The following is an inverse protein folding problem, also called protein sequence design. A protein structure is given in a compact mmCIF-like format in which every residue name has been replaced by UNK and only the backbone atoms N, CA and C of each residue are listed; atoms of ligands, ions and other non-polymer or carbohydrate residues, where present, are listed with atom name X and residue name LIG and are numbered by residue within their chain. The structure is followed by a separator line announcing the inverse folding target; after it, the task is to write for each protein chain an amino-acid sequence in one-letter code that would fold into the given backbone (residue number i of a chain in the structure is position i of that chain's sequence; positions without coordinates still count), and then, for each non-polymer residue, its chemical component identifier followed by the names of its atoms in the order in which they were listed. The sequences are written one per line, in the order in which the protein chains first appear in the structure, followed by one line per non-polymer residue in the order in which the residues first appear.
data_IF_426851492350
#
_entry.id   IF_426851492350
#
_cell.length_a   1.000
_cell.length_b   1.000
_cell.length_c   1.000
_cell.angle_alpha   90.00
_cell.angle_beta   90.00
_cell.angle_gamma   90.00
#
_symmetry.space_group_name_H-M   'P 1'
#
loop_
_entity.id
_entity.type
_entity.pdbx_description
1 polymer ?
#
# COMPACT_ATOMS: atom_id res chain seq x y z
N UNK A 1 54.79 16.31 27.11
CA UNK A 1 55.71 15.47 27.21
C UNK A 1 55.36 14.51 28.14
N UNK A 2 55.44 13.19 28.69
CA UNK A 2 55.08 12.35 29.51
C UNK A 2 54.79 11.01 28.94
N UNK A 3 55.93 10.17 28.87
CA UNK A 3 55.82 8.65 28.51
C UNK A 3 54.99 7.34 29.25
N UNK A 4 55.56 6.05 28.72
CA UNK A 4 54.96 5.25 28.91
C UNK A 4 53.63 4.66 28.62
N UNK A 5 53.41 3.02 28.58
CA UNK A 5 53.76 2.12 28.16
C UNK A 5 53.09 0.71 27.61
N UNK A 6 53.49 0.01 27.21
CA UNK A 6 53.64 -1.42 26.69
C UNK A 6 52.08 -2.13 27.30
N UNK A 7 51.90 -3.51 27.51
CA UNK A 7 51.93 -4.57 26.31
C UNK A 7 50.67 -5.61 26.52
N UNK A 8 50.65 -6.07 25.39
CA UNK A 8 50.13 -8.10 25.01
C UNK A 8 49.21 -8.50 26.32
N UNK A 9 48.36 -9.64 25.85
CA UNK A 9 48.85 -10.58 25.09
C UNK A 9 47.90 -11.57 25.19
N UNK A 10 47.81 -12.46 23.74
CA UNK A 10 47.50 -14.35 24.04
C UNK A 10 45.54 -13.83 23.67
N UNK A 11 45.74 -14.75 22.72
CA UNK A 11 44.63 -15.88 22.13
C UNK A 11 45.17 -17.14 22.79
N UNK A 12 44.52 -18.49 23.23
CA UNK A 12 43.96 -19.18 22.02
C UNK A 12 42.56 -19.62 21.98
N UNK A 13 41.78 -20.42 20.69
CA UNK A 13 42.03 -21.82 20.25
C UNK A 13 40.42 -22.93 21.09
N UNK A 14 39.84 -23.25 20.08
CA UNK A 14 39.15 -24.52 20.17
C UNK A 14 37.58 -24.88 20.73
N UNK A 15 36.90 -25.53 20.26
CA UNK A 15 36.75 -27.01 19.76
C UNK A 15 35.50 -27.32 18.61
N UNK A 16 35.75 -28.00 18.21
CA UNK A 16 34.76 -28.78 17.04
C UNK A 16 33.17 -29.06 17.82
N UNK A 17 32.26 -29.39 16.99
CA UNK A 17 31.38 -30.68 16.16
C UNK A 17 30.86 -30.58 15.55
N UNK A 18 30.90 -31.78 14.52
CA UNK A 18 30.18 -31.98 13.76
C UNK A 18 29.03 -33.23 14.21
N UNK A 19 27.98 -33.81 13.90
CA UNK A 19 27.57 -34.69 13.95
C UNK A 19 26.37 -35.07 12.25
N UNK A 20 26.76 -35.59 11.91
CA UNK A 20 25.87 -36.37 11.04
C UNK A 20 25.44 -37.73 11.57
N UNK A 21 24.15 -37.56 11.95
CA UNK A 21 23.88 -39.63 12.02
C UNK A 21 22.83 -39.87 10.72
N UNK A 22 23.53 -40.65 9.83
CA UNK A 22 22.37 -42.11 8.95
C UNK A 22 21.61 -42.44 9.78
N UNK A 23 20.60 -43.03 9.57
CA UNK A 23 20.28 -44.37 9.47
C UNK A 23 19.06 -44.73 8.64
N UNK A 24 19.79 -45.64 7.77
CA UNK A 24 19.08 -46.87 6.85
C UNK A 24 18.85 -48.21 7.24
N UNK A 25 17.70 -48.62 7.68
CA UNK A 25 17.44 -50.12 7.70
C UNK A 25 16.10 -50.43 6.58
N UNK A 26 15.87 -51.01 5.31
CA UNK A 26 15.64 -52.49 5.34
C UNK A 26 14.61 -52.77 5.49
N UNK A 27 13.77 -54.02 5.00
CA UNK A 27 13.60 -54.72 4.06
C UNK A 27 12.19 -55.75 4.31
N UNK A 28 11.97 -56.09 3.26
CA UNK A 28 11.04 -57.36 3.33
C UNK A 28 10.53 -57.29 1.59
N UNK A 29 10.75 -58.36 1.01
CA UNK A 29 9.97 -59.09 -0.34
C UNK A 29 9.29 -59.53 0.46
N UNK A 30 7.84 -60.27 0.05
CA UNK A 30 7.33 -61.85 -0.22
C UNK A 30 6.71 -61.73 -1.68
N UNK A 31 6.71 -62.66 -2.20
CA UNK A 31 6.42 -63.38 -3.95
C UNK A 31 5.49 -64.74 -3.06
N UNK A 32 4.48 -64.90 -4.00
CA UNK A 32 3.80 -65.93 -3.95
C UNK A 32 3.40 -66.43 -5.40
N UNK A 33 2.87 -67.02 -6.04
CA UNK A 33 2.12 -67.21 -7.20
C UNK A 33 1.37 -68.30 -6.87
N UNK A 34 -0.14 -68.23 -7.67
CA UNK A 34 -0.61 -69.13 -8.21
C UNK A 34 -1.88 -68.87 -9.09
N UNK A 35 -1.64 -69.24 -10.84
CA UNK A 35 -2.29 -69.74 -11.51
C UNK A 35 -3.90 -69.76 -11.40
N UNK A 36 -4.46 -69.35 -12.26
CA UNK A 36 -5.74 -70.06 -13.80
C UNK A 36 -7.00 -69.80 -12.95
N UNK A 37 -7.45 -69.27 -13.99
CA UNK A 37 -9.21 -69.37 -15.04
C UNK A 37 -9.40 -68.44 -15.06
N UNK A 38 -9.90 -67.74 -16.32
CA UNK A 38 -10.51 -68.46 -17.47
C UNK A 38 -11.68 -67.83 -18.23
N UNK A 39 -12.15 -66.68 -18.43
CA UNK A 39 -13.14 -66.05 -18.98
C UNK A 39 -12.94 -65.06 -20.28
N UNK A 40 -12.84 -65.68 -21.73
CA UNK A 40 -12.87 -64.98 -22.16
C UNK A 40 -14.16 -64.09 -22.83
N UNK A 41 -14.31 -63.06 -22.72
CA UNK A 41 -15.52 -61.91 -23.23
C UNK A 41 -15.11 -60.80 -24.27
N UNK A 42 -15.24 -61.75 -25.49
CA UNK A 42 -15.25 -60.99 -26.46
C UNK A 42 -16.09 -59.53 -26.69
N UNK A 43 -15.58 -58.53 -26.97
CA UNK A 43 -16.90 -57.05 -26.62
C UNK A 43 -15.83 -56.76 -27.98
N UNK A 44 -17.60 -56.63 -28.75
CA UNK A 44 -17.76 -56.01 -29.88
C UNK A 44 -17.15 -54.60 -30.20
N UNK A 45 -16.90 -54.51 -31.01
CA UNK A 45 -16.33 -53.20 -31.27
C UNK A 45 -17.58 -52.56 -32.05
N UNK A 46 -18.48 -51.73 -30.98
CA UNK A 46 -19.29 -50.75 -31.96
C UNK A 46 -19.00 -49.21 -31.67
N UNK A 47 -18.25 -48.69 -33.07
CA UNK A 47 -17.42 -47.26 -32.85
C UNK A 47 -19.22 -46.06 -31.91
N UNK A 48 -19.19 -46.29 -30.66
CA UNK A 48 -20.06 -44.97 -30.28
C UNK A 48 -18.79 -43.54 -30.58
N UNK A 49 -18.71 -43.13 -31.52
CA UNK A 49 -18.10 -41.81 -31.67
C UNK A 49 -19.24 -40.71 -30.73
N UNK A 50 -18.30 -41.07 -29.33
CA UNK A 50 -17.93 -39.90 -28.50
C UNK A 50 -17.68 -38.73 -29.30
N UNK A 51 -19.10 -37.90 -29.35
CA UNK A 51 -18.27 -36.67 -30.17
C UNK A 51 -18.07 -36.02 -28.66
N UNK A 52 -16.88 -35.85 -28.47
CA UNK A 52 -16.19 -34.53 -27.74
C UNK A 52 -17.42 -33.33 -28.06
N UNK A 53 -18.28 -32.73 -27.44
CA UNK A 53 -18.73 -31.48 -28.07
C UNK A 53 -17.45 -30.66 -27.47
N UNK A 54 -16.75 -29.69 -28.80
CA UNK A 54 -15.83 -29.13 -28.92
C UNK A 54 -15.64 -28.23 -27.52
N UNK A 55 -14.78 -28.49 -26.30
CA UNK A 55 -14.31 -27.61 -25.43
C UNK A 55 -13.53 -26.55 -26.32
N UNK A 56 -14.15 -26.22 -28.13
CA UNK A 56 -13.77 -24.60 -28.42
C UNK A 56 -14.97 -23.69 -27.87
N UNK A 57 -15.57 -24.24 -26.71
CA UNK A 57 -15.94 -22.91 -26.27
C UNK A 57 -15.27 -22.04 -25.91
N UNK A 58 -14.57 -21.31 -27.06
CA UNK A 58 -14.24 -20.05 -26.92
C UNK A 58 -14.15 -19.48 -25.77
N UNK A 59 -12.52 -19.84 -25.35
CA UNK A 59 -11.80 -18.69 -24.52
C UNK A 59 -11.75 -17.63 -25.36
N UNK A 60 -12.46 -16.71 -25.99
CA UNK A 60 -12.83 -15.47 -26.03
C UNK A 60 -11.67 -15.00 -24.74
N UNK A 61 -10.77 -15.02 -25.04
CA UNK A 61 -9.56 -14.35 -24.05
C UNK A 61 -10.49 -12.79 -23.70
N UNK A 62 -11.06 -13.01 -22.71
CA UNK A 62 -11.94 -12.07 -22.20
C UNK A 62 -10.88 -10.61 -22.13
N UNK A 63 -10.74 -10.33 -23.24
CA UNK A 63 -9.12 -9.12 -23.52
C UNK A 63 -9.95 -7.93 -23.04
N UNK A 64 -9.51 -7.28 -21.89
CA UNK A 64 -9.77 -5.91 -21.23
C UNK A 64 -9.87 -4.72 -22.53
N UNK A 65 -11.05 -3.99 -22.87
CA UNK A 65 -11.31 -3.48 -24.13
C UNK A 65 -10.30 -2.34 -23.46
N UNK A 66 -9.99 -1.50 -25.13
CA UNK A 66 -9.08 -0.07 -24.92
C UNK A 66 -9.10 0.98 -23.91
N UNK A 67 -11.02 0.98 -24.47
CA UNK A 67 -11.55 1.98 -23.20
C UNK A 67 -10.78 1.66 -21.59
N UNK A 68 -11.02 0.39 -21.07
CA UNK A 68 -10.48 -0.14 -20.09
C UNK A 68 -9.56 -0.04 -19.77
N UNK A 69 -8.25 -0.11 -20.41
CA UNK A 69 -6.70 0.08 -20.55
C UNK A 69 -6.24 1.14 -20.33
N UNK A 70 -6.99 2.15 -20.85
CA UNK A 70 -7.02 3.79 -20.91
C UNK A 70 -7.45 4.37 -19.70
N UNK A 71 -8.01 3.55 -18.91
CA UNK A 71 -8.55 4.17 -17.53
C UNK A 71 -7.41 2.89 -16.39
N UNK A 72 -7.02 1.97 -16.74
CA UNK A 72 -6.72 1.52 -15.42
C UNK A 72 -5.03 1.39 -15.23
N UNK A 73 -4.72 1.19 -17.15
CA UNK A 73 -3.39 1.11 -16.97
C UNK A 73 -2.59 2.39 -16.60
N UNK A 74 -2.85 3.60 -16.82
CA UNK A 74 -2.23 4.88 -16.16
C UNK A 74 -2.37 4.57 -14.54
N UNK A 75 -3.28 4.08 -14.17
CA UNK A 75 -3.02 4.18 -12.48
C UNK A 75 -2.22 2.99 -12.07
N UNK A 76 -2.15 2.15 -12.38
CA UNK A 76 -1.17 1.17 -12.21
C UNK A 76 0.41 1.49 -12.22
N UNK A 77 0.13 1.91 -13.80
CA UNK A 77 1.81 2.53 -13.76
C UNK A 77 1.78 3.57 -12.64
N UNK A 78 1.67 5.00 -12.17
CA UNK A 78 1.57 5.69 -11.39
C UNK A 78 1.25 5.61 -10.18
N UNK A 79 0.91 4.25 -9.71
CA UNK A 79 1.18 3.70 -8.55
C UNK A 79 2.30 2.38 -7.95
N UNK A 80 2.42 1.95 -9.63
CA UNK A 80 3.43 0.75 -9.64
C UNK A 80 2.09 -0.85 -9.39
N UNK A 81 1.29 -0.39 -8.29
CA UNK A 81 0.30 -1.84 -7.99
C UNK A 81 -0.90 -1.35 -7.71
N UNK A 82 -2.29 -1.94 -8.10
CA UNK A 82 -3.53 -2.29 -7.69
C UNK A 82 -3.94 -3.28 -7.40
N UNK A 83 -4.87 -3.45 -6.36
CA UNK A 83 -5.80 -4.88 -6.04
C UNK A 83 -7.01 -4.90 -6.98
N UNK A 84 -7.10 -6.18 -7.21
CA UNK A 84 -8.29 -6.03 -8.06
C UNK A 84 -9.88 -5.17 -7.71
N UNK A 85 -9.71 -5.34 -6.26
CA UNK A 85 -11.05 -4.61 -5.63
C UNK A 85 -11.13 -3.29 -6.09
N UNK A 86 -9.50 -2.63 -5.70
CA UNK A 86 -9.42 -1.27 -6.21
C UNK A 86 -9.65 -0.44 -7.62
N UNK A 87 -9.20 -1.96 -8.50
CA UNK A 87 -10.16 -1.62 -9.62
C UNK A 87 -11.07 -1.58 -10.53
N UNK A 88 -11.65 -2.68 -9.18
CA UNK A 88 -13.54 -2.40 -9.72
C UNK A 88 -14.36 -1.08 -9.25
N UNK A 89 -13.04 -0.49 -8.80
CA UNK A 89 -13.87 1.13 -8.31
C UNK A 89 -14.11 1.99 -9.55
N UNK A 90 -13.24 1.70 -10.52
CA UNK A 90 -13.23 2.55 -12.22
C UNK A 90 -13.38 1.67 -13.16
N UNK A 91 -13.85 0.34 -13.05
CA UNK A 91 -14.39 -0.48 -14.35
C UNK A 91 -15.67 -1.32 -13.81
N UNK A 92 -16.06 -1.41 -14.86
CA UNK A 92 -17.23 -2.78 -14.25
C UNK A 92 -16.63 -3.65 -13.64
N UNK A 93 -17.40 -4.50 -13.01
CA UNK A 93 -17.21 -5.55 -12.42
C UNK A 93 -16.52 -6.93 -12.65
N UNK A 94 -16.84 -7.11 -14.27
CA UNK A 94 -16.64 -8.06 -14.93
C UNK A 94 -14.87 -7.65 -15.56
N UNK A 95 -14.96 -6.76 -16.09
CA UNK A 95 -13.71 -6.11 -16.35
C UNK A 95 -12.48 -6.12 -15.53
N UNK A 96 -12.83 -5.66 -14.31
CA UNK A 96 -11.75 -5.65 -13.08
C UNK A 96 -11.84 -7.00 -12.66
N UNK A 97 -12.87 -7.81 -12.88
CA UNK A 97 -12.02 -9.75 -13.09
C UNK A 97 -11.28 -10.24 -14.32
N UNK A 98 -11.47 -9.53 -14.95
CA UNK A 98 -10.50 -9.93 -16.73
C UNK A 98 -9.78 -9.49 -16.47
N UNK A 99 -9.27 -8.58 -15.43
CA UNK A 99 -7.69 -8.10 -14.98
C UNK A 99 -6.70 -8.98 -15.02
N UNK A 100 -7.35 -9.88 -14.14
CA UNK A 100 -6.37 -11.38 -13.26
C UNK A 100 -5.67 -11.83 -14.80
N UNK A 101 -6.28 -11.71 -15.99
CA UNK A 101 -6.31 -12.88 -17.02
C UNK A 101 -5.21 -11.71 -18.23
N UNK A 102 -4.96 -10.53 -17.79
CA UNK A 102 -4.47 -9.93 -18.86
C UNK A 102 -3.08 -10.40 -18.59
N UNK A 103 -2.53 -10.96 -19.30
CA UNK A 103 -1.03 -11.48 -19.48
C UNK A 103 0.23 -10.44 -19.49
N UNK A 104 -0.29 -9.06 -19.73
CA UNK A 104 0.02 -7.57 -19.72
C UNK A 104 0.93 -7.27 -18.08
N UNK A 105 0.07 -8.11 -17.53
CA UNK A 105 0.31 -7.49 -15.81
C UNK A 105 0.83 -8.74 -15.32
N UNK A 106 1.72 -8.53 -14.50
CA UNK A 106 1.86 -9.61 -13.12
C UNK A 106 1.13 -9.41 -11.89
N UNK A 107 0.42 -10.78 -11.55
CA UNK A 107 -0.85 -10.89 -10.62
C UNK A 107 0.07 -11.46 -9.47
N UNK A 108 -0.53 -11.11 -7.94
CA UNK A 108 0.36 -11.49 -7.17
C UNK A 108 -0.26 -11.90 -5.59
N UNK A 109 -1.14 -13.02 -5.59
CA UNK A 109 -2.19 -13.07 -4.20
C UNK A 109 -1.16 -13.35 -3.11
N UNK A 110 -1.91 -12.13 -2.47
CA UNK A 110 -1.59 -11.58 -0.70
C UNK A 110 -2.36 -11.65 -0.26
N UNK A 111 -2.94 -13.04 0.95
CA UNK A 111 -4.24 -13.49 1.89
C UNK A 111 -5.33 -13.61 0.49
N UNK A 112 -6.29 -12.59 0.82
CA UNK A 112 -7.28 -13.03 -0.01
C UNK A 112 -7.38 -11.74 -1.02
N UNK A 113 -6.25 -11.13 -1.07
CA UNK A 113 -6.57 -9.93 -2.42
C UNK A 113 -5.36 -11.00 -3.58
N UNK A 114 -6.15 -10.54 -5.17
CA UNK A 114 -5.35 -10.40 -6.05
C UNK A 114 -4.43 -9.33 -5.85
N UNK A 115 -3.51 -8.74 -6.24
CA UNK A 115 -2.54 -7.66 -6.26
C UNK A 115 -1.90 -7.71 -7.90
N UNK A 116 -2.06 -6.48 -8.75
CA UNK A 116 -1.89 -6.28 -9.99
C UNK A 116 -0.68 -5.74 -10.03
N UNK A 117 0.48 -6.17 -10.32
CA UNK A 117 1.46 -5.40 -10.72
C UNK A 117 1.91 -4.53 -12.08
N UNK A 118 2.54 -3.41 -12.81
CA UNK A 118 3.37 -3.35 -13.83
C UNK A 118 4.11 -4.25 -14.31
N UNK A 119 4.29 -4.29 -15.06
CA UNK A 119 5.22 -5.07 -16.32
C UNK A 119 5.78 -4.33 -17.03
N UNK A 120 6.98 -4.87 -17.92
CA UNK A 120 7.25 -4.28 -18.85
C UNK A 120 6.45 -4.10 -20.16
N UNK A 121 5.65 -4.85 -20.50
CA UNK A 121 4.80 -5.21 -21.21
C UNK A 121 3.61 -4.50 -21.14
N UNK A 122 3.21 -4.75 -19.99
CA UNK A 122 1.96 -3.52 -19.80
C UNK A 122 2.91 -2.02 -19.71
N UNK A 123 3.56 -1.45 -19.35
CA UNK A 123 4.52 -0.27 -20.09
C UNK A 123 4.72 0.04 -21.49
N UNK A 124 4.78 -1.12 -22.04
CA UNK A 124 4.71 -0.80 -23.60
C UNK A 124 3.76 -0.76 -24.14
N UNK A 125 2.44 -1.57 -23.68
CA UNK A 125 1.06 -0.90 -24.13
C UNK A 125 0.54 0.23 -23.72
N UNK A 126 1.15 0.52 -22.81
CA UNK A 126 0.23 1.88 -21.90
C UNK A 126 1.19 3.22 -22.57
N UNK A 127 2.51 2.97 -23.15
CA UNK A 127 3.19 4.29 -24.25
C UNK A 127 2.42 4.06 -25.65
N UNK A 128 1.99 2.98 -26.20
CA UNK A 128 0.89 2.93 -27.49
C UNK A 128 -0.37 3.25 -27.35
N UNK A 129 -0.89 3.27 -26.05
CA UNK A 129 -2.38 3.49 -25.64
C UNK A 129 -2.44 5.28 -25.84
N UNK A 130 -1.04 5.89 -24.73
CA UNK A 130 -0.87 7.20 -24.69
C UNK A 130 -0.02 8.29 -25.47
N UNK A 131 0.27 7.48 -26.71
CA UNK A 131 1.44 8.13 -27.37
C UNK A 131 2.21 8.30 -26.71
N UNK A 132 2.73 8.35 -25.50
CA UNK A 132 4.02 8.99 -24.75
C UNK A 132 5.31 8.29 -25.02
N UNK A 133 6.07 9.18 -24.88
CA UNK A 133 7.71 8.23 -25.05
C UNK A 133 7.81 7.12 -24.27
N UNK A 134 8.01 6.12 -24.47
CA UNK A 134 8.00 4.64 -23.34
C UNK A 134 9.24 4.96 -22.63
N UNK A 135 10.27 5.21 -23.02
CA UNK A 135 11.67 5.81 -22.37
C UNK A 135 11.51 6.61 -21.34
N UNK A 136 10.50 7.87 -21.30
CA UNK A 136 9.90 8.85 -20.47
C UNK A 136 9.12 8.08 -19.52
N UNK A 137 7.96 7.43 -19.39
CA UNK A 137 7.29 6.76 -18.69
C UNK A 137 8.15 5.50 -18.00
N UNK A 138 9.12 4.60 -18.82
CA UNK A 138 9.85 3.68 -18.09
C UNK A 138 11.05 4.60 -16.83
N UNK A 139 11.25 6.27 -17.21
CA UNK A 139 11.49 6.60 -15.36
C UNK A 139 10.81 7.15 -14.55
N UNK A 140 9.53 6.93 -14.38
CA UNK A 140 8.41 7.55 -13.78
C UNK A 140 7.77 6.31 -13.52
N UNK A 141 7.51 5.01 -13.50
CA UNK A 141 6.83 4.00 -13.13
C UNK A 141 7.38 3.67 -11.84
N UNK A 142 6.55 3.36 -11.12
CA UNK A 142 6.59 3.53 -9.35
C UNK A 142 6.93 2.31 -8.41
N UNK A 143 6.84 1.40 -9.16
CA UNK A 143 7.59 -0.21 -8.27
C UNK A 143 8.14 -1.18 -9.04
N UNK A 144 9.49 -0.93 -8.53
CA UNK A 144 10.00 -2.61 -8.54
C UNK A 144 9.39 -3.53 -7.84
N UNK A 145 9.42 -4.35 -8.37
CA UNK A 145 8.65 -6.10 -7.66
C UNK A 145 9.74 -6.55 -6.14
N UNK A 146 10.79 -5.55 -6.03
CA UNK A 146 11.76 -6.02 -4.99
C UNK A 146 11.32 -6.71 -3.50
N UNK A 147 10.34 -6.04 -3.41
CA UNK A 147 10.15 -6.38 -1.70
C UNK A 147 8.58 -6.71 -1.20
N UNK A 148 7.82 -7.38 -1.61
CA UNK A 148 6.60 -8.34 -1.56
C UNK A 148 6.31 -7.38 -0.46
N UNK A 149 7.46 -7.63 0.98
CA UNK A 149 6.39 -7.73 2.35
C UNK A 149 6.03 -5.97 2.53
N UNK A 150 6.23 -4.75 2.09
CA UNK A 150 5.54 -3.76 1.80
C UNK A 150 4.50 -3.13 1.36
N UNK A 151 4.00 -4.32 0.41
CA UNK A 151 2.79 -4.30 -0.31
C UNK A 151 1.67 -3.98 0.46
N UNK A 152 1.39 -4.45 1.72
CA UNK A 152 0.08 -4.73 2.32
C UNK A 152 0.09 -3.16 2.73
N UNK A 153 1.19 -2.41 3.25
CA UNK A 153 1.37 -0.78 3.98
C UNK A 153 0.91 0.07 2.44
N UNK A 154 1.63 -0.49 1.54
CA UNK A 154 1.64 0.08 -0.17
C UNK A 154 0.02 0.42 -0.19
N UNK A 155 -0.49 -0.41 -0.43
CA UNK A 155 -1.90 -0.89 -0.60
C UNK A 155 -2.83 -0.19 0.15
N UNK A 156 -2.90 -0.25 1.21
CA UNK A 156 -3.30 0.82 2.18
C UNK A 156 -3.71 2.20 1.40
N UNK A 157 -2.11 2.60 1.66
CA UNK A 157 -1.95 4.04 1.27
C UNK A 157 -3.07 4.52 -0.34
N UNK A 158 -2.63 3.54 -1.07
CA UNK A 158 -3.27 3.47 -2.38
C UNK A 158 -5.27 3.74 -2.54
N UNK A 159 -5.33 3.10 -1.27
CA UNK A 159 -6.58 3.15 -1.20
C UNK A 159 -7.14 4.80 -0.32
N UNK A 160 -6.82 5.26 -0.31
CA UNK A 160 -6.69 6.73 0.08
C UNK A 160 -6.61 8.22 -1.36
N UNK A 161 -5.37 7.48 -1.74
CA UNK A 161 -4.93 7.93 -3.06
C UNK A 161 -5.84 8.25 -4.04
N UNK A 162 -6.93 6.49 -4.89
CA UNK A 162 -7.39 6.67 -5.70
C UNK A 162 -8.75 7.14 -4.74
N UNK A 163 -9.26 7.02 -3.97
CA UNK A 163 -10.38 7.77 -3.33
C UNK A 163 -9.78 9.27 -4.01
N UNK A 164 -9.30 10.00 -3.31
CA UNK A 164 -8.55 11.15 -3.98
C UNK A 164 -8.40 11.53 -5.71
N UNK A 165 -8.24 10.43 -6.18
CA UNK A 165 -8.60 10.35 -7.94
C UNK A 165 -9.40 11.02 -8.28
N UNK A 166 -10.32 9.65 -7.98
CA UNK A 166 -11.79 9.78 -8.51
C UNK A 166 -12.58 10.92 -7.57
N UNK A 167 -11.97 12.11 -6.93
CA UNK A 167 -12.99 12.60 -6.17
C UNK A 167 -12.25 14.17 -7.11
N UNK A 168 -10.76 14.05 -7.29
CA UNK A 168 -10.42 15.20 -8.37
C UNK A 168 -10.83 14.53 -9.97
N UNK A 169 -11.14 13.71 -10.56
CA UNK A 169 -11.99 13.52 -11.76
C UNK A 169 -13.48 13.92 -11.62
N UNK A 170 -13.97 13.79 -10.97
CA UNK A 170 -15.41 14.31 -10.39
C UNK A 170 -15.09 15.55 -10.03
N UNK A 171 -14.57 16.19 -9.89
CA UNK A 171 -14.21 17.55 -9.09
C UNK A 171 -13.06 18.68 -9.99
N UNK A 172 -13.27 18.55 -10.96
CA UNK A 172 -12.20 19.16 -12.27
C UNK A 172 -11.27 20.29 -11.65
N UNK A 173 -12.26 21.01 -10.74
CA UNK A 173 -10.70 22.20 -10.37
C UNK A 173 -9.95 21.73 -8.99
N UNK A 174 -9.65 20.30 -8.52
CA UNK A 174 -9.04 19.78 -7.87
C UNK A 174 -8.47 19.28 -8.95
N UNK A 175 -6.37 18.74 -8.21
CA UNK A 175 -5.63 18.26 -8.78
C UNK A 175 -4.58 17.45 -7.78
N UNK A 176 -4.28 16.33 -8.21
CA UNK A 176 -3.65 16.07 -7.75
C UNK A 176 -2.08 16.05 -7.99
N UNK A 177 -0.94 17.04 -7.48
CA UNK A 177 -0.09 17.31 -8.01
C UNK A 177 1.36 16.77 -7.46
N UNK A 178 1.40 16.09 -6.49
CA UNK A 178 2.10 15.13 -5.75
C UNK A 178 2.25 14.52 -4.57
N UNK A 179 2.71 12.94 -4.27
CA UNK A 179 2.47 12.45 -3.36
C UNK A 179 4.24 11.66 -3.07
N UNK A 180 4.30 11.43 -2.37
CA UNK A 180 5.45 10.62 -1.25
C UNK A 180 4.80 9.63 0.03
N UNK A 181 5.88 8.62 -0.20
CA UNK A 181 5.36 7.34 0.64
C UNK A 181 6.81 7.26 1.20
N UNK A 182 6.60 6.64 2.72
CA UNK A 182 7.83 5.91 3.30
C UNK A 182 8.06 4.27 2.82
N UNK A 183 7.10 3.79 2.24
CA UNK A 183 6.83 2.90 1.09
C UNK A 183 7.51 2.35 0.01
N UNK A 184 7.00 4.13 -0.54
CA UNK A 184 7.30 3.77 -2.44
C UNK A 184 9.10 3.68 -2.24
N UNK A 185 9.36 2.76 -3.16
CA UNK A 185 10.78 2.35 -3.54
C UNK A 185 11.72 3.93 -4.37
N UNK A 186 10.85 4.23 -5.39
CA UNK A 186 11.47 5.49 -5.98
C UNK A 186 11.67 7.01 -6.06
N UNK A 187 10.26 7.24 -4.67
CA UNK A 187 10.04 8.36 -4.12
C UNK A 187 9.90 8.57 -2.50
N UNK A 188 10.82 7.52 -2.14
CA UNK A 188 10.96 7.45 -0.86
C UNK A 188 11.87 8.17 -0.08
N UNK A 189 10.83 9.18 0.87
CA UNK A 189 10.91 10.22 1.32
C UNK A 189 11.38 9.67 3.23
N UNK A 190 12.36 10.04 3.73
CA UNK A 190 11.82 9.95 4.97
C UNK A 190 11.22 10.77 5.65
N UNK A 191 9.90 10.73 5.96
CA UNK A 191 8.72 11.53 6.27
C UNK A 191 8.78 11.71 7.54
N UNK A 192 9.89 10.74 8.84
CA UNK A 192 9.91 11.09 10.00
C UNK A 192 10.23 13.11 10.36
N UNK A 193 9.50 12.83 11.56
CA UNK A 193 9.18 14.10 12.03
C UNK A 193 9.88 14.06 13.57
N UNK A 194 10.33 14.94 13.78
CA UNK A 194 10.85 14.98 15.34
C UNK A 194 9.92 15.48 16.19
N UNK A 195 9.34 15.21 17.37
CA UNK A 195 8.65 15.60 18.41
C UNK A 195 9.26 16.87 18.81
N UNK A 196 8.11 17.90 19.30
CA UNK A 196 8.79 18.84 20.09
C UNK A 196 8.34 19.20 21.29
N UNK A 197 7.79 18.33 21.63
CA UNK A 197 7.42 17.99 23.13
C UNK A 197 8.40 17.20 24.12
N UNK A 198 9.52 16.59 23.27
CA UNK A 198 10.40 16.10 23.94
C UNK A 198 11.35 15.65 23.66
N UNK A 199 12.53 15.86 24.30
CA UNK A 199 14.03 15.90 24.18
C UNK A 199 14.18 14.67 23.14
N UNK A 200 13.71 13.35 22.88
CA UNK A 200 13.87 12.12 22.16
C UNK A 200 12.58 11.55 21.78
N UNK A 201 12.22 11.33 20.71
CA UNK A 201 10.86 10.91 19.81
C UNK A 201 10.51 11.22 18.34
N UNK A 202 9.58 10.64 17.60
CA UNK A 202 9.45 11.03 16.48
C UNK A 202 8.24 10.67 15.89
N UNK A 203 7.41 11.34 15.41
CA UNK A 203 6.67 10.96 14.59
C UNK A 203 6.80 10.41 13.09
N UNK A 204 6.05 9.34 12.33
CA UNK A 204 6.21 8.62 11.04
C UNK A 204 5.30 8.46 10.41
N UNK A 205 4.59 9.51 9.70
CA UNK A 205 3.48 9.70 8.93
C UNK A 205 3.77 8.35 7.68
N UNK A 206 2.95 7.81 7.58
CA UNK A 206 3.21 6.80 6.46
C UNK A 206 3.37 7.68 5.14
N UNK A 207 2.41 8.80 4.53
CA UNK A 207 2.44 8.99 3.19
C UNK A 207 2.00 10.43 3.02
N UNK A 208 2.23 11.55 2.06
CA UNK A 208 1.84 12.96 2.22
C UNK A 208 1.06 13.14 0.89
N UNK A 209 0.50 13.96 0.42
CA UNK A 209 -0.63 14.25 -0.91
C UNK A 209 -0.08 15.77 -0.48
N UNK A 210 -0.27 16.33 -1.91
CA UNK A 210 -0.32 17.55 -2.45
C UNK A 210 -1.64 17.71 -3.24
N UNK A 211 -2.34 18.27 -2.93
CA UNK A 211 -3.48 18.56 -3.78
C UNK A 211 -3.41 20.51 -4.43
N UNK A 212 -4.10 20.64 -5.28
CA UNK A 212 -3.97 21.85 -6.15
C UNK A 212 -5.39 22.12 -6.50
N UNK A 213 -6.23 23.49 -6.03
CA UNK A 213 -7.22 23.98 -6.48
C UNK A 213 -6.69 25.53 -6.67
N UNK A 214 -7.26 25.68 -8.10
CA UNK A 214 -7.26 27.25 -8.85
C UNK A 214 -5.53 27.74 -8.10
N UNK A 215 -5.13 27.47 -8.81
CA UNK A 215 -2.98 27.72 -7.82
C UNK A 215 -2.93 27.55 -6.50
N UNK A 216 -4.02 27.17 -5.29
CA UNK A 216 -3.69 27.04 -4.44
C UNK A 216 -3.22 25.48 -4.16
N UNK A 217 -1.69 25.28 -3.11
CA UNK A 217 -1.39 24.22 -3.24
C UNK A 217 -1.41 23.60 -1.27
N UNK A 218 -2.12 22.60 -1.25
CA UNK A 218 -2.31 22.13 0.10
C UNK A 218 -1.80 20.70 -0.15
N UNK A 219 -0.85 20.76 1.09
CA UNK A 219 -0.16 19.40 2.20
C UNK A 219 -1.09 18.64 2.73
N UNK A 220 -1.36 17.22 3.15
CA UNK A 220 -1.65 16.47 3.77
C UNK A 220 -0.99 15.62 4.10
N UNK A 221 -0.27 15.42 5.29
CA UNK A 221 0.32 14.38 5.74
C UNK A 221 -0.21 13.62 6.54
N UNK A 222 -0.56 12.30 5.85
CA UNK A 222 -1.21 11.05 6.42
C UNK A 222 -0.67 10.42 7.80
N UNK A 223 -1.16 10.12 8.23
CA UNK A 223 -0.38 9.39 9.48
C UNK A 223 -2.24 8.36 9.98
N UNK A 224 -2.01 6.88 9.50
CA UNK A 224 -2.76 5.67 10.23
C UNK A 224 -2.43 5.15 11.36
N UNK A 225 -3.39 5.43 12.33
CA UNK A 225 -3.08 5.45 13.23
C UNK A 225 -3.32 3.89 13.91
N UNK A 226 -2.65 2.93 14.66
CA UNK A 226 -3.08 1.82 14.77
C UNK A 226 -3.99 1.48 15.83
N UNK A 227 -4.36 0.42 15.76
CA UNK A 227 -5.59 -0.37 17.18
C UNK A 227 -4.86 -0.45 18.39
N UNK A 228 -4.48 0.41 19.32
CA UNK A 228 -4.06 0.16 20.50
C UNK A 228 -4.78 -0.66 21.63
N UNK A 229 -3.95 -1.78 21.84
CA UNK A 229 -4.31 -2.49 23.06
C UNK A 229 -3.76 -2.15 23.86
N UNK A 230 -4.60 -1.55 24.88
CA UNK A 230 -4.89 -1.19 26.46
C UNK A 230 -6.24 -2.11 27.19
N UNK A 231 -6.56 -2.23 28.43
CA UNK A 231 -7.31 -3.05 29.14
C UNK A 231 -8.12 -1.72 29.63
N UNK A 232 -7.73 -0.17 29.40
CA UNK A 232 -9.15 0.70 29.68
C UNK A 232 -9.28 1.60 28.74
N UNK A 233 -10.37 2.11 28.29
CA UNK A 233 -10.93 3.09 27.30
C UNK A 233 -10.14 4.15 26.74
N UNK A 234 -9.68 5.06 28.44
CA UNK A 234 -9.13 6.12 28.36
C UNK A 234 -7.67 6.44 28.22
N UNK A 235 -7.32 4.78 28.38
CA UNK A 235 -5.54 4.48 27.88
C UNK A 235 -5.51 5.00 26.16
N UNK A 236 -6.22 4.28 26.01
CA UNK A 236 -6.12 4.25 24.67
C UNK A 236 -6.83 6.10 23.89
N UNK A 237 -7.61 6.49 24.12
CA UNK A 237 -7.91 8.09 24.10
C UNK A 237 -6.72 8.42 24.55
N UNK A 238 -5.90 8.46 25.75
CA UNK A 238 -4.65 9.22 25.82
C UNK A 238 -3.71 9.07 25.28
N UNK A 239 -3.39 8.10 24.00
CA UNK A 239 -2.76 7.34 23.15
C UNK A 239 -2.54 8.25 22.15
N UNK A 240 -4.10 8.50 21.46
CA UNK A 240 -3.96 9.25 20.52
C UNK A 240 -4.41 11.03 20.81
N UNK A 241 -4.40 11.24 22.07
CA UNK A 241 -4.24 12.47 22.17
C UNK A 241 -3.27 12.90 22.07
N UNK A 242 -2.06 12.29 22.63
CA UNK A 242 -0.29 12.37 22.95
C UNK A 242 0.07 12.54 21.35
N UNK A 243 -0.39 11.70 20.56
CA UNK A 243 -0.42 12.22 18.72
C UNK A 243 -0.82 13.29 17.80
N UNK A 244 -2.09 13.68 19.04
CA UNK A 244 -2.81 14.50 18.37
C UNK A 244 -1.64 16.08 18.81
N UNK A 245 -1.53 15.78 19.84
CA UNK A 245 -0.86 17.02 20.61
C UNK A 245 1.07 17.28 20.34
N UNK A 246 1.67 16.03 19.25
CA UNK A 246 2.59 16.19 19.09
C UNK A 246 3.08 16.77 18.03
N UNK A 247 1.80 16.23 16.43
CA UNK A 247 1.39 16.97 15.36
C UNK A 247 1.31 18.92 15.54
N UNK A 248 0.45 19.04 16.47
CA UNK A 248 -0.25 20.13 17.17
C UNK A 248 1.06 21.00 17.34
N UNK A 249 1.70 20.61 18.32
CA UNK A 249 3.35 21.66 18.95
C UNK A 249 4.27 21.77 17.51
N UNK A 250 3.96 20.25 16.52
CA UNK A 250 4.94 20.48 15.37
C UNK A 250 4.57 21.31 14.53
N UNK A 251 3.48 22.18 14.29
CA UNK A 251 2.73 22.73 13.03
C UNK A 251 2.77 23.71 13.19
N UNK A 252 2.76 24.39 15.08
CA UNK A 252 3.22 25.33 15.55
C UNK A 252 4.84 26.08 15.27
N UNK A 253 5.65 25.04 15.29
CA UNK A 253 6.94 25.26 14.78
C UNK A 253 7.16 25.27 13.61
N UNK A 254 7.05 26.23 13.06
CA UNK A 254 6.82 26.94 11.34
C UNK A 254 8.17 26.64 10.80
N UNK A 255 9.69 27.12 12.01
CA UNK A 255 10.71 27.03 11.12
C UNK A 255 10.75 25.31 10.94
N UNK A 256 10.80 24.28 11.96
CA UNK A 256 10.89 22.51 11.52
C UNK A 256 9.92 22.51 10.34
N UNK A 257 8.94 22.87 10.58
CA UNK A 257 7.78 22.84 8.91
C UNK A 257 8.42 23.25 7.71
N UNK A 258 8.94 24.05 7.68
CA UNK A 258 9.65 24.76 6.37
C UNK A 258 10.84 23.91 6.39
N UNK A 259 11.99 23.48 7.17
CA UNK A 259 12.65 22.67 7.09
C UNK A 259 12.27 21.24 6.65
N UNK A 260 11.26 20.49 7.13
CA UNK A 260 10.51 19.21 6.62
C UNK A 260 9.96 19.42 5.56
N UNK A 261 9.45 20.55 5.15
CA UNK A 261 8.75 20.74 3.37
C UNK A 261 10.00 20.86 2.64
N UNK A 262 11.23 21.90 2.72
CA UNK A 262 12.37 21.76 1.84
C UNK A 262 12.89 20.17 1.86
N UNK A 263 13.13 19.45 2.61
CA UNK A 263 13.89 18.35 2.55
C UNK A 263 13.07 17.36 1.81
N UNK A 264 11.69 17.57 2.05
CA UNK A 264 10.93 16.21 1.17
C UNK A 264 10.48 17.14 -0.46
N UNK A 265 10.64 18.78 -0.56
CA UNK A 265 10.38 19.09 -2.10
C UNK A 265 8.74 18.96 -2.15
N UNK A 266 8.14 19.37 -1.47
CA UNK A 266 6.75 19.66 -1.38
C UNK A 266 6.33 21.17 -1.97
N UNK A 267 7.32 21.98 -2.02
CA UNK A 267 6.90 23.40 -2.77
C UNK A 267 5.40 24.07 -2.50
N UNK A 268 5.23 23.77 -0.82
CA UNK A 268 4.11 24.31 -0.23
C UNK A 268 4.30 25.72 1.12
N UNK A 269 3.45 26.04 0.82
CA UNK A 269 3.68 27.49 1.83
C UNK A 269 3.38 26.19 3.31
N UNK A 270 4.04 26.88 4.39
CA UNK A 270 4.00 26.25 5.76
C UNK A 270 2.62 26.52 6.31
N UNK A 271 2.09 27.27 6.22
CA UNK A 271 0.70 27.45 6.19
C UNK A 271 -0.62 26.97 5.70
N UNK A 272 0.09 26.02 4.52
CA UNK A 272 -0.88 25.04 3.99
C UNK A 272 -0.74 23.14 4.07
N UNK A 273 -0.01 23.33 5.11
CA UNK A 273 -0.05 21.71 5.66
C UNK A 273 -0.66 21.46 6.95
N UNK A 274 -1.27 20.34 6.48
CA UNK A 274 -2.13 19.55 7.56
C UNK A 274 -2.06 18.62 7.51
N UNK A 275 -2.21 18.07 8.95
CA UNK A 275 -2.33 16.29 8.96
C UNK A 275 -3.59 15.76 9.03
N UNK A 276 -3.86 14.11 8.30
CA UNK A 276 -4.33 13.62 8.30
C UNK A 276 -4.33 12.26 9.03
N UNK A 277 -5.20 12.41 10.49
CA UNK A 277 -5.27 11.26 11.22
C UNK A 277 -6.24 10.03 10.62
N UNK A 278 -5.71 9.19 10.34
CA UNK A 278 -6.81 8.36 10.19
C UNK A 278 -6.82 6.90 10.90
N UNK A 279 -8.18 6.87 11.84
CA UNK A 279 -7.92 5.99 12.80
C UNK A 279 -8.87 4.85 11.85
N UNK A 280 -8.57 3.32 12.75
CA UNK A 280 -9.07 2.30 12.38
C UNK A 280 -10.92 2.22 12.86
N UNK A 281 -11.10 1.62 11.92
CA UNK A 281 -12.65 1.00 12.03
C UNK A 281 -12.95 0.69 13.43
N UNK A 282 -14.08 0.89 13.75
CA UNK A 282 -14.63 1.01 15.39
C UNK A 282 -14.16 1.79 16.23
N UNK A 283 -13.83 2.73 16.00
CA UNK A 283 -13.06 3.78 17.35
C UNK A 283 -13.69 5.26 17.21
N UNK A 284 -14.67 5.28 16.39
CA UNK A 284 -15.32 6.61 16.23
C UNK A 284 -15.84 7.46 17.89
N UNK A 285 -16.28 6.47 18.27
CA UNK A 285 -16.47 7.01 19.98
C UNK A 285 -15.31 7.39 20.50
N UNK A 286 -14.34 6.95 20.39
CA UNK A 286 -12.72 7.31 20.93
C UNK A 286 -12.45 8.79 19.87
N UNK A 287 -12.85 8.62 18.67
CA UNK A 287 -12.52 9.88 18.36
C UNK A 287 -13.27 11.45 18.81
N UNK A 288 -14.30 11.07 18.52
CA UNK A 288 -15.77 12.13 19.51
C UNK A 288 -15.20 12.31 20.59
N UNK A 289 -14.69 11.66 21.68
CA UNK A 289 -13.67 11.73 22.81
C UNK A 289 -12.49 12.83 22.57
N UNK A 290 -11.79 11.94 22.05
CA UNK A 290 -10.25 12.80 21.53
C UNK A 290 -10.62 14.57 20.96
N UNK A 291 -12.06 14.79 20.31
CA UNK A 291 -12.42 15.89 19.25
C UNK A 291 -12.78 16.86 20.83
N UNK A 292 -13.49 16.15 21.60
CA UNK A 292 -14.24 16.75 22.72
C UNK A 292 -12.85 17.72 23.59
N UNK A 293 -11.85 16.61 23.86
CA UNK A 293 -10.70 17.13 24.37
C UNK A 293 -10.22 18.46 23.78
N UNK A 294 -9.76 18.12 22.04
CA UNK A 294 -9.25 18.89 21.58
C UNK A 294 -9.54 20.76 21.44
N UNK A 295 -11.49 20.76 21.96
CA UNK A 295 -11.90 21.91 21.79
C UNK A 295 -12.13 22.29 23.09
N UNK A 296 -12.43 21.51 24.24
CA UNK A 296 -12.47 21.87 25.49
C UNK A 296 -10.82 22.52 25.64
N UNK A 297 -9.99 22.38 25.08
CA UNK A 297 -8.65 22.94 25.87
C UNK A 297 -8.00 23.84 24.98
N UNK A 298 -9.19 24.87 23.65
CA UNK A 298 -8.86 25.64 22.92
C UNK A 298 -7.99 25.23 21.81
N UNK A 299 -7.69 24.20 21.61
CA UNK A 299 -6.35 23.96 20.63
C UNK A 299 -6.63 23.69 19.14
N UNK A 300 -6.64 25.32 18.33
CA UNK A 300 -6.84 25.51 17.18
C UNK A 300 -5.52 24.57 16.71
N UNK A 301 -6.48 23.70 15.54
CA UNK A 301 -5.23 23.09 14.95
C UNK A 301 -5.48 22.77 13.39
N UNK A 302 -4.62 22.74 12.34
CA UNK A 302 -4.82 21.77 10.66
C UNK A 302 -4.57 20.25 11.04
N UNK A 303 -5.34 19.88 12.27
CA UNK A 303 -5.32 18.54 12.28
C UNK A 303 -6.89 17.90 11.76
N UNK A 304 -7.16 16.85 10.86
CA UNK A 304 -7.83 16.55 10.22
C UNK A 304 -7.94 14.65 10.66
N UNK A 305 -9.59 14.75 11.41
CA UNK A 305 -9.48 13.26 11.75
C UNK A 305 -10.36 12.86 11.20
N UNK A 306 -10.60 11.44 10.51
CA UNK A 306 -11.37 10.88 9.98
C UNK A 306 -11.23 8.90 10.59
N UNK A 307 -12.20 8.59 10.02
CA UNK A 307 -11.93 7.06 10.22
C UNK A 307 -11.37 6.62 8.43
N UNK A 308 -11.04 5.59 8.44
CA UNK A 308 -10.56 5.45 6.99
C UNK A 308 -11.88 4.83 6.07
N UNK A 309 -13.26 4.60 6.50
CA UNK A 309 -14.11 4.34 5.30
C UNK A 309 -14.72 5.89 4.91
N UNK A 310 -14.93 6.66 6.02
CA UNK A 310 -15.04 8.35 5.63
C UNK A 310 -14.03 8.87 4.85
N UNK A 311 -12.97 8.67 4.93
CA UNK A 311 -12.24 9.21 3.58
C UNK A 311 -12.09 8.44 2.58
N UNK A 312 -12.71 7.31 2.67
CA UNK A 312 -12.74 6.75 1.07
C UNK A 312 -14.21 7.01 0.62
N UNK A 313 -14.90 7.15 0.93
CA UNK A 313 -16.38 8.28 0.98
C UNK A 313 -16.08 9.36 0.22
N UNK A 314 -15.52 10.15 1.42
CA UNK A 314 -15.74 11.61 1.31
C UNK A 314 -14.19 11.98 1.57
N UNK A 315 -13.37 12.35 0.99
CA UNK A 315 -12.16 12.43 0.91
C UNK A 315 -11.76 13.77 1.66
N UNK A 316 -12.44 15.06 0.89
CA UNK A 316 -12.26 16.21 1.67
C UNK A 316 -13.03 17.06 2.63
N UNK A 317 -14.12 15.93 2.74
CA UNK A 317 -15.29 16.42 3.62
C UNK A 317 -15.08 15.68 5.20
N UNK A 318 -14.35 14.41 5.00
CA UNK A 318 -15.03 13.35 6.03
C UNK A 318 -14.27 13.91 7.39
N UNK A 319 -13.66 15.24 7.71
CA UNK A 319 -12.24 14.74 8.37
C UNK A 319 -12.99 16.32 9.25
N UNK A 320 -12.80 16.05 10.71
CA UNK A 320 -13.11 16.71 11.41
C UNK A 320 -12.45 17.62 13.03
N UNK A 321 -12.45 18.70 12.52
CA UNK A 321 -11.96 20.07 12.59
C UNK A 321 -12.22 21.48 12.02
N UNK A 322 -11.99 22.08 12.22
CA UNK A 322 -12.38 23.58 11.68
C UNK A 322 -11.95 23.32 10.52
N UNK A 323 -13.45 23.65 9.93
CA UNK A 323 -13.53 23.05 8.51
C UNK A 323 -13.28 24.05 7.40
N UNK A 324 -12.47 25.27 7.74
CA UNK A 324 -12.02 26.11 6.66
C UNK A 324 -11.03 25.21 5.74
N UNK A 325 -10.13 24.04 6.36
CA UNK A 325 -9.02 23.99 5.92
C UNK A 325 -8.67 22.96 4.17
N UNK A 326 -9.64 22.36 4.58
CA UNK A 326 -10.84 22.05 2.94
C UNK A 326 -11.41 23.01 2.13
N UNK A 327 -12.16 23.45 2.73
CA UNK A 327 -12.75 24.92 1.94
C UNK A 327 -11.81 26.22 1.42
N UNK A 328 -11.03 25.21 0.09
CA UNK A 328 -10.64 26.79 -0.88
C UNK A 328 -11.89 27.61 -1.24
N UNK A 329 -11.44 28.91 -0.86
CA UNK A 329 -12.56 29.67 -1.27
C UNK A 329 -12.99 30.02 -2.81
#
# INVERSE_FOLDING_TARGET
MGLFSRNNEQDPLANNNKNVQDNAVEESMDKENNDKEGVVLQVDTTAQQYQQPAIEKSLEILQLSNSDKQIIYPLIFKYGCMTQKQAAKFLSKEAAENLVFDNNLQAVTHGDETILLHTKQSLELLADLTQDNYKELQKEALFGVDDTNVLPSVIEELEVLLAYEKYCQSHKQYQMFHWVSNFNPRKKRNLKIRRVDVKRGSLSPNFVLVLTKKDQCICVVFDFLPLYNAYMLGERQEKYWDILRAYHLWLEDHENVAKWVKKNKLYVPVEEVCIGLIFPNGTQKLVENVFQKVKRQGVETKILLASKEDVLKKPTKCFYGNSQVLSFT
#
